data_IF_863054838883
#
_entry.id   IF_863054838883
#
_cell.length_a   1.000
_cell.length_b   1.000
_cell.length_c   1.000
_cell.angle_alpha   90.00
_cell.angle_beta   90.00
_cell.angle_gamma   90.00
#
_symmetry.space_group_name_H-M   'P 1'
#
loop_
_entity.id
_entity.type
_entity.pdbx_description
1 polymer ?
#
# COMPACT_ATOMS: atom_id res chain seq x y z
N UNK A 1 2.40 -36.60 -64.86
CA UNK A 1 1.10 -36.47 -64.05
C UNK A 1 1.46 -36.55 -62.43
N UNK A 2 1.92 -35.78 -61.78
CA UNK A 2 2.34 -36.22 -60.18
C UNK A 2 0.75 -35.81 -59.54
N UNK A 3 0.27 -36.99 -58.36
CA UNK A 3 -0.77 -37.03 -57.68
C UNK A 3 -0.11 -36.12 -56.62
N UNK A 4 -0.74 -34.68 -56.18
CA UNK A 4 -0.80 -34.07 -55.54
C UNK A 4 -1.57 -35.25 -53.95
N UNK A 5 -0.94 -34.99 -52.84
CA UNK A 5 -1.46 -35.96 -51.34
C UNK A 5 -2.43 -34.82 -50.86
N UNK A 6 -4.03 -35.42 -50.55
CA UNK A 6 -4.77 -35.11 -49.95
C UNK A 6 -4.33 -34.74 -48.72
N UNK A 7 -4.47 -33.48 -47.98
CA UNK A 7 -4.45 -32.56 -46.73
C UNK A 7 -5.40 -33.24 -45.89
N UNK A 8 -5.57 -34.72 -45.35
CA UNK A 8 -6.75 -34.40 -44.13
C UNK A 8 -6.71 -33.90 -43.05
N UNK A 9 -7.38 -32.20 -43.36
CA UNK A 9 -8.14 -31.57 -42.25
C UNK A 9 -8.94 -32.60 -41.06
N UNK A 10 -8.23 -32.52 -40.01
CA UNK A 10 -8.84 -33.65 -38.89
C UNK A 10 -9.42 -31.89 -38.42
N UNK A 11 -10.87 -31.98 -38.47
CA UNK A 11 -11.79 -31.05 -37.44
C UNK A 11 -11.65 -31.40 -36.03
N UNK A 12 -10.93 -30.76 -35.42
CA UNK A 12 -10.68 -30.84 -33.97
C UNK A 12 -11.89 -30.08 -33.58
N UNK A 13 -13.17 -31.22 -33.09
CA UNK A 13 -14.53 -30.79 -32.61
C UNK A 13 -13.67 -30.56 -31.02
N UNK A 14 -14.26 -28.66 -31.19
CA UNK A 14 -13.88 -28.05 -29.83
C UNK A 14 -14.87 -28.10 -28.78
N UNK A 15 -14.32 -29.30 -27.79
CA UNK A 15 -14.24 -29.26 -27.06
C UNK A 15 -14.27 -27.40 -26.20
N UNK A 16 -15.27 -27.00 -25.59
CA UNK A 16 -14.56 -26.04 -25.08
C UNK A 16 -14.40 -25.89 -23.58
N UNK A 17 -12.98 -25.46 -23.35
CA UNK A 17 -12.13 -25.75 -22.42
C UNK A 17 -13.44 -25.40 -20.94
N UNK A 18 -13.68 -26.55 -19.77
CA UNK A 18 -14.33 -26.27 -19.09
C UNK A 18 -14.27 -25.20 -18.03
N UNK A 19 -15.02 -24.15 -17.64
CA UNK A 19 -14.54 -22.75 -17.62
C UNK A 19 -14.19 -22.97 -16.01
N UNK A 20 -12.82 -22.78 -15.56
CA UNK A 20 -12.38 -23.16 -14.07
C UNK A 20 -13.44 -22.52 -12.90
N UNK A 21 -14.18 -23.65 -12.58
CA UNK A 21 -15.09 -23.77 -11.63
C UNK A 21 -14.97 -22.07 -10.18
N UNK A 22 -13.77 -21.77 -9.86
CA UNK A 22 -13.41 -20.95 -9.41
C UNK A 22 -12.55 -19.35 -9.89
N UNK A 23 -13.19 -18.27 -10.12
CA UNK A 23 -13.11 -17.16 -10.89
C UNK A 23 -12.01 -16.04 -9.88
N UNK A 24 -11.34 -15.06 -10.14
CA UNK A 24 -10.24 -14.43 -9.69
C UNK A 24 -11.61 -13.57 -9.03
N UNK A 25 -12.67 -12.83 -9.30
CA UNK A 25 -13.45 -12.14 -9.02
C UNK A 25 -14.08 -12.67 -7.78
N UNK A 26 -14.14 -14.04 -7.90
CA UNK A 26 -14.69 -14.98 -6.99
C UNK A 26 -13.86 -15.12 -5.67
N UNK A 27 -12.36 -15.31 -5.44
CA UNK A 27 -11.43 -14.95 -4.50
C UNK A 27 -11.67 -13.71 -4.17
N UNK A 28 -11.49 -12.58 -4.70
CA UNK A 28 -11.39 -10.96 -4.24
C UNK A 28 -12.56 -11.03 -3.41
N UNK A 29 -13.82 -11.59 -3.74
CA UNK A 29 -14.93 -11.65 -3.17
C UNK A 29 -14.99 -12.33 -1.33
N UNK A 30 -14.43 -13.69 -1.45
CA UNK A 30 -13.37 -14.67 -0.24
C UNK A 30 -12.44 -13.64 0.32
N UNK A 31 -11.83 -13.01 -0.24
CA UNK A 31 -10.36 -11.79 0.38
C UNK A 31 -11.21 -10.61 1.42
N UNK A 32 -12.14 -9.82 0.30
CA UNK A 32 -13.01 -9.21 0.92
C UNK A 32 -13.77 -9.36 2.41
N UNK A 33 -14.75 -10.66 1.94
CA UNK A 33 -15.50 -11.50 3.37
C UNK A 33 -14.03 -11.18 4.58
N UNK A 34 -13.31 -12.12 4.27
CA UNK A 34 -12.11 -12.49 5.30
C UNK A 34 -11.68 -10.97 5.94
N UNK A 35 -11.59 -10.10 4.99
CA UNK A 35 -10.96 -8.72 5.38
C UNK A 35 -12.36 -8.29 6.85
N UNK A 36 -13.33 -8.23 5.85
CA UNK A 36 -14.56 -7.83 6.71
C UNK A 36 -14.74 -8.36 8.15
N UNK A 37 -14.36 -9.87 8.65
CA UNK A 37 -14.45 -10.62 9.68
C UNK A 37 -13.09 -10.73 10.89
N UNK A 38 -12.59 -9.53 10.30
CA UNK A 38 -10.99 -9.47 11.22
C UNK A 38 -9.99 -10.22 10.69
N UNK A 39 -9.58 -11.05 10.00
CA UNK A 39 -9.17 -12.37 9.41
C UNK A 39 -7.98 -11.69 8.47
N UNK A 40 -6.89 -10.82 8.18
CA UNK A 40 -6.13 -9.92 7.95
C UNK A 40 -5.14 -11.17 7.42
N UNK A 41 -4.77 -12.24 8.46
CA UNK A 41 -3.96 -13.00 8.31
C UNK A 41 -4.15 -14.27 6.95
N UNK A 42 -5.00 -14.37 7.19
CA UNK A 42 -6.28 -15.30 6.20
C UNK A 42 -6.02 -14.42 4.27
N UNK A 43 -6.08 -13.27 4.44
CA UNK A 43 -6.03 -12.49 3.58
C UNK A 43 -5.01 -12.09 2.64
N UNK A 44 -3.34 -12.13 3.34
CA UNK A 44 -2.21 -12.12 3.16
C UNK A 44 -1.68 -13.92 2.57
N UNK A 45 -2.11 -14.85 3.23
CA UNK A 45 -2.22 -16.07 3.04
C UNK A 45 -2.67 -16.67 1.67
N UNK A 46 -4.12 -15.78 1.35
CA UNK A 46 -4.64 -16.48 0.58
C UNK A 46 -3.76 -15.67 -0.87
N UNK A 47 -3.34 -14.18 -0.87
CA UNK A 47 -2.68 -13.61 -2.08
C UNK A 47 -1.43 -14.15 -2.35
N UNK A 48 -0.37 -14.40 -1.35
CA UNK A 48 0.33 -15.30 -1.22
C UNK A 48 0.69 -16.71 -1.93
N UNK A 49 -0.51 -17.21 -1.81
CA UNK A 49 -1.26 -18.79 -2.52
C UNK A 49 -1.99 -18.93 -3.41
N UNK A 50 -2.48 -17.95 -4.27
CA UNK A 50 -3.65 -18.04 -5.21
C UNK A 50 -3.43 -18.48 -6.16
N UNK A 51 -2.29 -18.89 -6.57
CA UNK A 51 -1.69 -19.24 -8.31
C UNK A 51 -1.52 -20.70 -7.82
N UNK A 52 -0.73 -21.19 -6.53
CA UNK A 52 -0.60 -22.55 -6.15
C UNK A 52 -2.01 -23.45 -5.73
N UNK A 53 -2.90 -22.35 -5.16
CA UNK A 53 -3.61 -23.33 -4.82
C UNK A 53 -5.04 -23.39 -5.66
N UNK A 54 -5.20 -22.06 -6.26
CA UNK A 54 -6.30 -22.14 -7.48
C UNK A 54 -6.18 -22.22 -8.90
N UNK A 55 -4.44 -21.93 -9.29
CA UNK A 55 -4.20 -21.87 -10.74
C UNK A 55 -4.71 -20.26 -11.33
N UNK A 56 -4.84 -19.20 -10.03
CA UNK A 56 -5.37 -18.15 -10.69
C UNK A 56 -4.52 -16.57 -10.22
N UNK A 57 -3.67 -15.50 -11.25
CA UNK A 57 -3.40 -14.96 -10.78
C UNK A 57 -4.20 -13.93 -10.01
N UNK A 58 -3.44 -13.01 -8.71
CA UNK A 58 -4.08 -11.75 -8.28
C UNK A 58 -5.19 -11.17 -8.70
N UNK A 59 -6.24 -10.42 -9.23
CA UNK A 59 -6.60 -9.66 -9.99
C UNK A 59 -6.45 -7.85 -9.27
N UNK A 60 -7.12 -6.53 -9.89
CA UNK A 60 -7.28 -5.56 -9.43
C UNK A 60 -7.78 -5.51 -7.99
N UNK A 61 -9.10 -6.40 -7.87
CA UNK A 61 -9.88 -6.25 -6.56
C UNK A 61 -8.99 -6.94 -5.62
N UNK A 62 -8.25 -8.16 -5.45
CA UNK A 62 -7.45 -8.37 -4.68
C UNK A 62 -6.36 -7.79 -4.50
N UNK A 63 -6.22 -7.19 -5.14
CA UNK A 63 -4.65 -5.85 -4.94
C UNK A 63 -5.19 -5.16 -4.37
N UNK A 64 -6.05 -4.39 -4.25
CA UNK A 64 -6.79 -3.55 -3.68
C UNK A 64 -7.24 -3.67 -2.21
N UNK A 65 -7.92 -4.69 -1.87
CA UNK A 65 -8.06 -5.62 -0.66
C UNK A 65 -7.05 -5.68 -0.04
N UNK A 66 -6.13 -6.67 -0.63
CA UNK A 66 -4.57 -6.52 -0.03
C UNK A 66 -4.08 -5.19 0.37
N UNK A 67 -4.10 -4.33 0.04
CA UNK A 67 -3.37 -2.65 0.32
C UNK A 67 -4.42 -1.89 1.68
N UNK A 68 -5.58 -1.97 1.97
CA UNK A 68 -6.91 -2.48 2.55
C UNK A 68 -6.46 -2.56 4.07
N UNK A 69 -5.90 -4.15 3.64
CA UNK A 69 -5.97 -5.14 4.66
C UNK A 69 -4.41 -4.36 5.80
N UNK A 70 -3.34 -4.45 4.65
CA UNK A 70 -2.35 -3.66 4.73
C UNK A 70 -2.35 -2.61 5.71
N UNK A 71 -3.04 -1.87 5.26
CA UNK A 71 -3.51 -0.19 6.07
C UNK A 71 -3.86 -0.45 7.61
N UNK A 72 -4.83 -1.02 7.80
CA UNK A 72 -5.40 -2.03 8.95
C UNK A 72 -4.35 -2.47 9.84
N UNK A 73 -3.56 -3.38 9.07
CA UNK A 73 -2.99 -4.27 9.78
C UNK A 73 -1.58 -3.19 11.11
N UNK A 74 -1.04 -2.04 10.78
CA UNK A 74 -0.48 -0.65 11.25
C UNK A 74 -1.43 -0.70 12.59
N UNK A 75 -2.37 -0.89 12.32
CA UNK A 75 -3.18 -0.20 13.81
C UNK A 75 -3.06 -1.51 14.53
N UNK A 76 -2.96 -2.55 14.72
CA UNK A 76 -2.66 -3.67 15.46
C UNK A 76 -1.25 -4.20 15.78
N UNK A 77 -0.27 -3.36 15.16
CA UNK A 77 1.10 -4.06 15.07
C UNK A 77 1.56 -3.07 16.46
N UNK A 78 0.84 -2.12 17.17
CA UNK A 78 1.25 -1.99 18.55
C UNK A 78 0.87 -2.47 20.05
N UNK A 79 0.74 -3.49 19.83
CA UNK A 79 1.12 -4.62 20.95
C UNK A 79 2.09 -4.77 21.39
N UNK A 80 2.47 -4.90 22.48
CA UNK A 80 4.01 -5.75 22.93
C UNK A 80 4.27 -7.07 22.44
N UNK A 81 3.23 -7.44 22.17
CA UNK A 81 3.51 -9.10 21.31
C UNK A 81 4.15 -9.12 20.27
N UNK A 82 3.76 -8.05 19.45
CA UNK A 82 4.45 -7.42 18.08
C UNK A 82 5.86 -7.19 18.45
N UNK A 83 6.21 -6.61 19.38
CA UNK A 83 7.60 -5.48 19.66
C UNK A 83 8.54 -6.87 20.18
N UNK A 84 8.42 -8.16 20.91
CA UNK A 84 8.97 -9.20 20.83
C UNK A 84 8.91 -10.41 19.59
N UNK A 85 8.12 -10.27 18.83
CA UNK A 85 8.58 -11.21 17.52
C UNK A 85 9.24 -10.86 16.43
N UNK A 86 9.34 -9.54 16.68
CA UNK A 86 9.91 -8.42 15.73
C UNK A 86 11.55 -8.79 16.57
N UNK A 87 11.60 -9.18 17.97
CA UNK A 87 13.02 -8.99 18.29
C UNK A 87 13.40 -10.74 18.09
N UNK A 88 12.79 -11.64 17.65
CA UNK A 88 12.64 -13.00 17.12
C UNK A 88 12.60 -13.54 18.41
N UNK A 89 12.38 -13.27 19.71
CA UNK A 89 12.04 -13.83 20.82
C UNK A 89 11.18 -14.92 20.88
N UNK A 90 10.22 -14.89 19.71
CA UNK A 90 8.85 -15.63 19.75
C UNK A 90 8.98 -16.24 18.03
N UNK A 91 10.30 -16.33 17.58
CA UNK A 91 10.53 -17.19 16.78
C UNK A 91 9.84 -18.63 17.12
N UNK A 92 8.36 -19.06 17.06
CA UNK A 92 8.51 -20.62 17.11
C UNK A 92 9.77 -21.75 16.69
N UNK A 93 10.44 -22.17 17.12
CA UNK A 93 11.17 -23.38 16.57
C UNK A 93 10.31 -24.36 15.75
N UNK A 94 11.03 -24.44 14.43
CA UNK A 94 10.23 -24.90 13.59
C UNK A 94 10.16 -26.06 14.06
N UNK A 95 8.52 -26.22 15.07
CA UNK A 95 8.20 -27.45 15.84
C UNK A 95 7.73 -28.39 14.25
N UNK A 96 7.74 -29.92 14.27
CA UNK A 96 7.23 -30.05 12.87
C UNK A 96 5.95 -30.10 13.00
N UNK A 97 4.96 -29.97 11.90
CA UNK A 97 3.81 -30.14 11.85
C UNK A 97 3.29 -31.42 11.06
N UNK A 98 2.42 -31.63 11.56
CA UNK A 98 1.71 -33.33 10.71
C UNK A 98 1.49 -32.61 9.51
N UNK A 99 1.34 -31.42 9.15
CA UNK A 99 0.87 -30.99 7.66
C UNK A 99 2.60 -31.20 6.93
N UNK A 100 3.27 -31.27 7.47
CA UNK A 100 4.32 -31.55 6.81
C UNK A 100 4.30 -32.76 5.91
N UNK A 101 4.09 -34.38 6.79
CA UNK A 101 3.65 -35.44 5.61
C UNK A 101 2.84 -34.92 4.63
N UNK A 102 2.27 -33.82 4.46
CA UNK A 102 1.31 -33.90 3.36
C UNK A 102 2.46 -33.72 1.62
N UNK A 103 2.73 -34.67 0.81
CA UNK A 103 3.42 -34.49 -0.18
C UNK A 103 3.03 -33.69 -1.17
N UNK A 104 1.97 -33.40 -1.29
CA UNK A 104 1.55 -32.43 -2.21
C UNK A 104 1.61 -31.75 -1.85
N UNK A 105 2.22 -30.24 -2.18
CA UNK A 105 2.68 -28.64 -1.71
C UNK A 105 0.96 -28.20 -1.63
N UNK A 106 0.12 -28.14 -3.12
CA UNK A 106 -1.42 -28.07 -2.79
C UNK A 106 -2.15 -28.13 -1.96
N UNK A 107 -2.44 -29.66 -2.17
CA UNK A 107 -2.75 -30.24 -0.41
C UNK A 107 -2.46 -29.92 0.72
N UNK A 108 -1.09 -29.55 1.25
CA UNK A 108 -0.68 -29.20 2.21
C UNK A 108 -1.79 -27.49 2.81
N UNK A 109 -0.86 -26.61 1.85
CA UNK A 109 -1.91 -25.21 1.41
C UNK A 109 -2.82 -24.85 2.05
N UNK A 110 -3.80 -26.52 1.47
CA UNK A 110 -5.25 -26.03 1.74
C UNK A 110 -5.71 -26.46 2.68
N UNK A 111 -4.76 -27.91 3.70
CA UNK A 111 -5.33 -28.11 5.19
C UNK A 111 -4.73 -27.06 5.67
N UNK A 112 -3.58 -26.25 5.79
CA UNK A 112 -3.07 -25.36 6.55
C UNK A 112 -3.97 -23.65 6.31
N UNK A 113 -4.94 -23.61 5.41
CA UNK A 113 -5.70 -22.97 5.29
C UNK A 113 -7.35 -23.07 5.81
N UNK A 114 -7.51 -24.41 5.62
CA UNK A 114 -8.56 -24.98 6.71
C UNK A 114 -8.46 -25.01 8.30
N UNK A 115 -7.47 -25.45 8.74
CA UNK A 115 -6.85 -24.84 9.80
C UNK A 115 -6.59 -23.58 10.46
N UNK A 116 -6.15 -22.61 9.75
CA UNK A 116 -6.70 -21.11 9.59
C UNK A 116 -8.19 -20.86 10.16
N UNK A 117 -8.51 -21.14 9.70
CA UNK A 117 -10.41 -20.73 9.19
C UNK A 117 -10.77 -20.94 10.72
N UNK A 118 -10.29 -22.74 11.54
CA UNK A 118 -11.24 -22.85 12.59
C UNK A 118 -10.08 -22.37 13.59
N UNK A 119 -9.17 -21.50 13.41
CA UNK A 119 -8.79 -20.52 14.73
C UNK A 119 -9.40 -19.48 14.65
N UNK A 120 -9.61 -19.09 15.92
CA UNK A 120 -9.68 -17.36 15.82
C UNK A 120 -9.62 -16.71 15.52
N UNK A 121 -9.68 -15.46 15.07
CA UNK A 121 -9.05 -14.37 14.34
C UNK A 121 -7.48 -13.83 15.00
N UNK A 122 -6.30 -13.80 14.02
CA UNK A 122 -5.35 -13.42 14.65
C UNK A 122 -4.78 -12.18 14.20
N UNK A 123 -5.21 -10.66 14.84
CA UNK A 123 -4.84 -10.08 14.32
C UNK A 123 -3.35 -9.30 15.15
N UNK A 124 -2.71 -9.84 14.24
CA UNK A 124 -1.12 -9.84 14.45
C UNK A 124 -0.37 -8.56 13.92
N UNK A 125 -1.13 -8.21 12.38
CA UNK A 125 -0.68 -7.29 11.92
C UNK A 125 0.50 -7.25 11.05
N UNK A 126 0.84 -9.23 10.99
CA UNK A 126 2.18 -9.09 10.20
C UNK A 126 1.93 -10.23 9.04
N UNK A 127 2.59 -10.60 8.35
CA UNK A 127 2.73 -11.05 7.12
C UNK A 127 3.91 -11.62 6.57
N UNK A 128 4.12 -12.71 7.01
CA UNK A 128 4.81 -13.27 7.01
C UNK A 128 6.07 -13.25 8.21
N UNK A 129 5.62 -13.12 9.05
CA UNK A 129 6.29 -12.61 10.54
C UNK A 129 6.98 -11.27 10.28
N UNK A 130 6.50 -10.68 8.95
CA UNK A 130 7.02 -8.53 8.98
C UNK A 130 5.84 -7.87 9.37
N UNK A 131 5.57 -6.82 9.36
CA UNK A 131 5.59 -5.82 9.30
C UNK A 131 4.33 -6.01 7.80
N UNK A 132 3.20 -5.83 7.85
CA UNK A 132 2.21 -6.27 6.80
C UNK A 132 2.49 -4.88 6.11
N UNK A 133 2.13 -4.00 6.63
CA UNK A 133 2.59 -2.80 5.77
C UNK A 133 3.36 -2.39 4.44
N UNK A 134 4.49 -3.28 5.50
CA UNK A 134 5.92 -2.92 4.65
C UNK A 134 6.16 -4.05 3.58
N UNK A 135 5.45 -4.51 3.70
CA UNK A 135 5.39 -6.37 2.88
C UNK A 135 4.68 -5.84 1.60
N UNK A 136 3.53 -5.52 1.85
CA UNK A 136 2.40 -4.78 1.08
C UNK A 136 2.72 -3.49 0.49
N UNK A 137 3.95 -1.98 1.14
CA UNK A 137 4.70 -1.47 0.01
C UNK A 137 5.63 -2.20 -0.80
N UNK A 138 6.48 -2.75 -0.53
CA UNK A 138 7.12 -3.74 -1.36
C UNK A 138 6.81 -4.89 -2.23
N UNK A 139 5.83 -4.99 -2.23
CA UNK A 139 5.13 -5.79 -3.05
C UNK A 139 4.35 -4.69 -4.12
N UNK A 140 4.34 -4.13 -4.06
CA UNK A 140 3.04 -2.50 -4.67
C UNK A 140 3.91 -1.72 -5.57
N UNK A 141 5.50 -1.02 -4.84
CA UNK A 141 6.33 -0.87 -5.98
C UNK A 141 6.90 -1.63 -6.68
N UNK A 142 7.50 -3.12 -6.11
CA UNK A 142 8.05 -4.00 -7.14
C UNK A 142 7.54 -4.23 -8.22
N UNK A 143 5.43 -4.50 -8.16
CA UNK A 143 4.69 -5.22 -9.12
C UNK A 143 4.50 -3.76 -10.31
N UNK A 144 4.49 -2.46 -9.90
CA UNK A 144 4.84 -1.16 -10.80
C UNK A 144 5.86 -0.50 -11.23
N UNK A 145 7.38 -0.86 -10.67
CA UNK A 145 8.43 -0.80 -11.77
C UNK A 145 8.55 -2.33 -12.59
N UNK A 146 8.07 -3.26 -11.91
CA UNK A 146 8.20 -4.26 -13.32
C UNK A 146 7.40 -3.83 -14.30
N UNK A 147 6.58 -2.98 -14.31
CA UNK A 147 5.26 -3.17 -14.99
C UNK A 147 5.94 -1.75 -15.89
N UNK A 148 6.33 -1.12 -15.77
CA UNK A 148 6.78 0.47 -16.00
C UNK A 148 8.35 0.52 -14.97
N UNK A 149 8.97 0.30 -15.63
CA UNK A 149 10.79 0.73 -15.19
C UNK A 149 10.86 1.76 -15.57
N UNK A 150 10.64 2.42 -16.04
CA UNK A 150 10.92 3.93 -16.07
C UNK A 150 9.78 5.02 -15.21
N UNK A 151 9.43 4.37 -14.44
CA UNK A 151 8.32 5.33 -13.11
C UNK A 151 10.31 5.29 -12.20
N UNK A 152 11.26 4.68 -12.02
CA UNK A 152 12.81 5.00 -11.21
C UNK A 152 13.55 6.45 -11.57
N UNK A 153 13.23 6.63 -13.15
CA UNK A 153 13.35 7.85 -13.84
C UNK A 153 12.42 9.20 -13.31
N UNK A 154 11.62 8.80 -12.83
CA UNK A 154 10.22 9.71 -12.45
C UNK A 154 10.59 10.68 -10.75
N UNK A 155 11.03 11.63 -11.04
CA UNK A 155 11.37 12.61 -9.73
C UNK A 155 9.92 13.35 -8.89
N UNK A 156 9.60 13.15 -7.60
CA UNK A 156 8.65 14.11 -7.32
C UNK A 156 8.71 15.24 -7.48
N UNK A 157 7.69 16.23 -7.61
CA UNK A 157 7.50 17.41 -8.33
C UNK A 157 7.94 18.72 -7.37
N UNK A 158 7.61 18.37 -6.09
CA UNK A 158 8.11 19.19 -4.82
C UNK A 158 8.78 18.14 -3.90
N UNK A 159 10.19 18.51 -3.40
CA UNK A 159 10.51 17.45 -1.73
C UNK A 159 9.88 18.22 -0.64
N UNK A 160 9.50 17.57 0.49
CA UNK A 160 8.70 17.58 1.74
C UNK A 160 9.75 18.28 2.38
N UNK A 161 9.67 18.98 3.47
CA UNK A 161 10.54 19.66 4.63
C UNK A 161 10.60 18.42 5.62
N UNK A 162 10.53 17.51 5.67
CA UNK A 162 10.11 16.83 6.69
C UNK A 162 10.15 15.45 6.20
N UNK A 163 10.79 14.43 7.02
CA UNK A 163 10.74 12.72 6.60
C UNK A 163 9.16 12.45 7.43
N UNK A 164 8.81 12.98 8.25
CA UNK A 164 7.20 12.41 9.19
C UNK A 164 6.77 13.78 10.25
N UNK A 165 5.26 13.41 9.73
CA UNK A 165 4.68 14.47 10.43
C UNK A 165 4.47 14.31 11.79
N UNK A 166 4.61 13.41 12.85
CA UNK A 166 4.21 12.88 14.01
C UNK A 166 5.48 14.16 14.84
N UNK A 167 6.39 14.54 14.55
CA UNK A 167 7.62 15.38 14.97
C UNK A 167 6.73 16.70 15.74
N UNK A 168 6.05 16.83 15.07
CA UNK A 168 5.54 18.65 15.44
C UNK A 168 4.80 18.87 16.92
N UNK A 169 4.30 18.30 17.19
CA UNK A 169 3.52 17.95 18.71
C UNK A 169 4.67 18.20 20.01
N UNK A 170 5.69 17.70 19.83
CA UNK A 170 6.64 17.73 21.29
C UNK A 170 7.73 18.82 21.62
N UNK A 171 7.92 19.52 20.61
CA UNK A 171 8.82 20.36 20.83
C UNK A 171 8.92 21.75 19.80
N UNK A 172 8.43 22.41 20.33
CA UNK A 172 8.07 23.93 19.03
C UNK A 172 9.95 24.52 18.55
N UNK A 173 10.83 24.43 19.70
CA UNK A 173 11.78 25.62 19.73
C UNK A 173 12.59 24.48 18.82
N UNK A 174 12.88 23.20 19.51
CA UNK A 174 14.15 22.57 18.97
C UNK A 174 13.44 22.10 17.00
N UNK A 175 12.59 21.93 16.63
CA UNK A 175 11.64 22.43 15.28
C UNK A 175 11.91 23.64 14.74
N UNK A 176 12.04 24.66 15.59
CA UNK A 176 12.33 26.02 14.63
C UNK A 176 13.73 26.06 14.45
N UNK A 177 14.83 25.45 15.43
CA UNK A 177 16.36 25.08 15.46
C UNK A 177 16.90 24.48 14.13
N UNK A 178 15.96 23.26 14.10
CA UNK A 178 15.68 22.35 12.86
C UNK A 178 15.77 22.83 11.92
N UNK A 179 14.74 23.19 11.60
CA UNK A 179 13.85 24.39 10.49
C UNK A 179 15.11 25.42 9.69
N UNK A 180 15.54 26.14 10.63
CA UNK A 180 16.60 27.48 10.11
C UNK A 180 17.51 27.09 10.10
N UNK A 181 18.26 25.15 10.15
CA UNK A 181 19.39 24.32 9.77
C UNK A 181 19.44 23.83 9.00
N UNK A 182 18.07 23.01 8.41
CA UNK A 182 17.41 22.49 7.22
C UNK A 182 17.48 23.71 6.20
N UNK A 183 17.15 24.84 6.67
CA UNK A 183 16.67 26.06 5.09
C UNK A 183 18.27 26.24 4.94
N UNK A 184 19.31 26.42 5.45
CA UNK A 184 20.46 26.57 5.59
C UNK A 184 21.27 25.65 4.89
N UNK A 185 20.22 24.40 4.75
CA UNK A 185 21.36 23.29 4.25
C UNK A 185 20.72 22.72 3.12
N UNK A 186 19.03 23.25 2.62
CA UNK A 186 18.43 22.87 1.40
C UNK A 186 18.78 23.24 0.48
N UNK A 187 19.54 24.93 0.21
CA UNK A 187 20.35 25.34 -1.20
C UNK A 187 20.65 24.32 -1.48
N UNK A 188 21.77 23.76 -1.11
CA UNK A 188 22.49 22.29 -1.48
C UNK A 188 22.98 21.18 -1.53
N UNK A 189 21.84 20.77 -0.73
CA UNK A 189 21.17 19.43 -1.08
C UNK A 189 21.02 18.12 -1.91
N UNK A 190 21.54 17.38 -2.19
CA UNK A 190 20.78 16.83 -3.47
C UNK A 190 19.52 16.02 -3.08
N UNK A 191 19.08 15.38 -3.83
CA UNK A 191 17.22 15.20 -3.36
C UNK A 191 17.87 13.32 -2.52
N UNK A 192 17.91 12.70 -1.44
CA UNK A 192 18.17 11.56 -1.27
C UNK A 192 17.14 10.68 -1.83
N UNK A 193 17.70 9.48 -1.97
CA UNK A 193 16.83 8.49 -2.83
C UNK A 193 15.00 8.51 -1.96
N UNK A 194 14.40 8.48 -2.53
CA UNK A 194 13.00 8.14 -2.73
C UNK A 194 12.91 6.94 -1.82
N UNK A 195 12.57 7.04 -0.31
CA UNK A 195 12.41 6.22 0.46
C UNK A 195 11.75 4.87 0.40
N UNK A 196 10.80 4.85 -0.55
CA UNK A 196 9.61 3.95 -1.59
C UNK A 196 10.87 3.39 -2.18
N UNK A 197 11.87 3.50 -2.94
CA UNK A 197 12.42 2.82 -3.59
C UNK A 197 13.37 2.15 -2.82
N UNK A 198 13.88 2.76 -1.78
CA UNK A 198 14.92 1.70 -1.38
C UNK A 198 13.85 0.30 -0.47
N UNK A 199 12.70 0.41 -0.60
CA UNK A 199 12.31 -0.68 -0.25
C UNK A 199 11.91 -1.66 -1.03
N UNK A 200 12.25 -1.41 -2.06
CA UNK A 200 12.71 -2.47 -2.97
C UNK A 200 13.69 -3.41 -3.15
N UNK A 201 14.09 -4.13 -2.21
CA UNK A 201 14.59 -5.41 -2.11
C UNK A 201 14.84 -6.26 -3.45
N UNK A 202 15.33 -7.38 -3.86
CA UNK A 202 15.90 -7.83 -4.50
C UNK A 202 14.31 -8.24 -5.02
N UNK A 203 14.42 -8.61 -6.18
CA UNK A 203 13.10 -8.86 -7.24
C UNK A 203 12.94 -10.56 -6.08
N UNK A 204 11.29 -10.21 -5.85
CA UNK A 204 10.92 -11.78 -5.22
C UNK A 204 10.90 -12.75 -5.99
N UNK A 205 11.53 -14.07 -5.71
CA UNK A 205 11.82 -15.27 -6.20
C UNK A 205 10.43 -15.67 -6.97
N UNK A 206 8.89 -14.87 -6.52
CA UNK A 206 7.82 -15.38 -7.10
C UNK A 206 7.18 -14.44 -8.15
N UNK A 207 6.89 -15.06 -9.20
CA UNK A 207 6.29 -14.60 -10.74
C UNK A 207 5.69 -13.10 -10.32
N UNK A 208 5.85 -11.88 -10.99
CA UNK A 208 5.32 -10.87 -11.15
C UNK A 208 3.69 -10.62 -11.76
N UNK A 209 2.79 -9.83 -10.93
CA UNK A 209 1.79 -10.62 -11.49
C UNK A 209 1.65 -9.42 -12.50
N UNK A 210 2.13 -9.61 -13.63
CA UNK A 210 2.16 -8.81 -14.93
C UNK A 210 0.25 -8.95 -15.12
N UNK A 211 -0.94 -9.44 -14.52
CA UNK A 211 -2.40 -9.17 -15.39
C UNK A 211 -3.17 -7.93 -14.23
N UNK A 212 -2.12 -7.26 -13.24
CA UNK A 212 -2.90 -6.00 -12.19
C UNK A 212 -2.55 -4.81 -12.91
N UNK A 213 -3.52 -4.11 -13.57
CA UNK A 213 -3.00 -2.77 -13.73
C UNK A 213 -3.81 -2.34 -12.94
N UNK A 214 -2.88 -0.97 -12.31
CA UNK A 214 -3.21 -0.36 -11.08
C UNK A 214 -3.98 0.82 -11.80
N UNK A 215 -4.93 1.25 -10.95
CA UNK A 215 -6.22 2.16 -11.38
C UNK A 215 -6.26 3.41 -9.84
N UNK A 216 -6.68 4.58 -10.22
CA UNK A 216 -7.09 5.45 -9.28
C UNK A 216 -6.81 5.02 -8.02
N UNK A 217 -8.05 4.13 -7.84
CA UNK A 217 -8.37 3.20 -6.62
C UNK A 217 -7.38 2.42 -5.93
N UNK A 218 -6.43 1.86 -6.50
CA UNK A 218 -5.33 1.63 -6.41
C UNK A 218 -4.01 2.63 -5.45
N UNK A 219 -3.82 3.78 -6.44
CA UNK A 219 -3.48 4.82 -6.06
C UNK A 219 -3.49 5.78 -4.81
N UNK A 220 -5.52 5.72 -4.87
CA UNK A 220 -5.98 6.21 -3.72
C UNK A 220 -5.55 5.53 -2.46
N UNK A 221 -5.69 3.97 -2.32
CA UNK A 221 -4.70 3.23 -1.35
C UNK A 221 -3.78 3.24 -1.28
N UNK A 222 -2.99 3.70 -1.82
CA UNK A 222 -1.11 3.61 -1.80
C UNK A 222 -0.77 4.76 -0.91
N UNK A 223 -1.48 5.98 -1.51
CA UNK A 223 -1.69 7.68 -0.95
C UNK A 223 -1.81 6.94 0.61
N UNK A 224 -2.61 6.27 1.01
CA UNK A 224 -3.67 6.29 2.78
C UNK A 224 -2.37 5.01 3.05
N UNK A 225 -1.71 4.20 2.65
CA UNK A 225 -0.98 3.55 3.20
C UNK A 225 0.80 3.98 3.66
N UNK A 226 1.10 4.89 2.34
CA UNK A 226 2.10 5.97 2.68
C UNK A 226 2.14 6.83 3.86
N UNK A 227 0.70 7.46 3.85
CA UNK A 227 0.67 8.56 5.46
C UNK A 227 0.16 7.39 6.69
N UNK A 228 -0.20 5.93 6.54
CA UNK A 228 0.21 5.34 7.99
C UNK A 228 1.29 5.29 8.44
N UNK A 229 2.10 5.28 6.98
CA UNK A 229 3.49 4.52 7.34
C UNK A 229 4.71 5.49 7.84
N UNK A 230 4.17 7.00 7.89
CA UNK A 230 5.27 7.70 8.21
C UNK A 230 6.11 8.19 7.05
N UNK A 231 5.24 8.10 5.82
CA UNK A 231 5.90 7.98 4.35
C UNK A 231 5.16 9.14 3.57
N UNK A 232 4.67 9.76 4.15
CA UNK A 232 3.57 10.90 3.59
C UNK A 232 4.63 12.19 2.65
N UNK A 233 6.23 12.04 3.58
CA UNK A 233 7.00 12.39 1.97
C UNK A 233 7.00 11.71 0.71
N UNK A 234 6.93 10.89 0.20
CA UNK A 234 6.96 10.14 -0.86
C UNK A 234 5.09 10.41 -1.60
N UNK A 235 4.47 10.83 -1.31
CA UNK A 235 3.15 11.46 -1.73
C UNK A 235 3.42 12.00 -3.10
N UNK A 236 4.22 13.15 -3.41
CA UNK A 236 4.46 13.73 -4.67
C UNK A 236 4.99 12.80 -5.47
N UNK A 237 6.18 12.18 -4.91
CA UNK A 237 6.44 11.20 -6.12
C UNK A 237 5.37 9.96 -6.65
N UNK A 238 4.27 9.82 -5.75
CA UNK A 238 3.49 8.95 -6.30
C UNK A 238 2.28 9.69 -6.73
N UNK A 239 2.15 10.65 -6.89
CA UNK A 239 1.17 12.00 -7.73
C UNK A 239 1.90 11.66 -9.28
N UNK A 240 3.31 12.05 -9.26
CA UNK A 240 3.82 11.72 -10.29
C UNK A 240 3.89 10.59 -11.53
N UNK A 241 3.94 9.59 -10.65
CA UNK A 241 3.81 8.59 -11.16
C UNK A 241 2.38 8.54 -12.05
N UNK A 242 1.20 8.53 -11.02
CA UNK A 242 -0.21 8.86 -11.73
C UNK A 242 -0.01 9.51 -12.79
N UNK A 243 0.36 10.86 -13.01
CA UNK A 243 0.57 11.64 -13.52
C UNK A 243 1.04 11.07 -15.09
N UNK A 244 2.50 10.43 -14.97
CA UNK A 244 3.07 9.45 -16.35
C UNK A 244 1.85 8.75 -16.93
N UNK A 245 1.20 7.73 -15.69
CA UNK A 245 0.53 6.50 -16.26
C UNK A 245 -0.40 6.99 -16.58
N UNK A 246 -0.94 8.64 -16.82
CA UNK A 246 -2.14 9.38 -17.20
C UNK A 246 -3.81 8.65 -16.47
N UNK A 247 -2.68 8.07 -15.29
CA UNK A 247 -4.34 8.07 -14.39
C UNK A 247 -4.75 9.55 -13.77
N UNK A 248 -5.85 9.35 -14.03
CA UNK A 248 -6.55 11.12 -13.61
C UNK A 248 -6.75 10.70 -12.02
N UNK A 249 -6.54 11.50 -10.78
CA UNK A 249 -6.87 11.50 -9.58
C UNK A 249 -8.46 11.47 -8.99
N UNK A 250 -9.01 11.42 -8.47
CA UNK A 250 -10.40 12.01 -8.09
C UNK A 250 -9.93 13.11 -7.13
N UNK A 251 -10.74 14.47 -6.80
CA UNK A 251 -10.98 15.22 -6.44
C UNK A 251 -10.52 14.51 -4.52
N UNK A 252 -11.14 13.51 -4.64
CA UNK A 252 -10.94 12.95 -3.26
C UNK A 252 -9.44 12.29 -2.70
N UNK A 253 -9.27 12.00 -3.91
CA UNK A 253 -7.99 11.23 -3.59
C UNK A 253 -6.82 12.74 -3.56
N UNK A 254 -6.70 13.51 -4.43
CA UNK A 254 -6.27 14.70 -4.11
C UNK A 254 -6.20 15.34 -2.43
N UNK A 255 -7.51 15.47 -1.99
CA UNK A 255 -7.70 15.93 -0.95
C UNK A 255 -6.70 15.37 0.35
N UNK A 256 -7.08 13.96 0.45
CA UNK A 256 -6.41 13.51 0.82
C UNK A 256 -4.90 13.23 0.93
N UNK A 257 -4.25 13.18 -0.53
CA UNK A 257 -2.81 13.46 -0.87
C UNK A 257 -2.48 14.73 0.12
N UNK A 258 -3.26 15.66 -0.04
CA UNK A 258 -2.83 17.24 0.57
C UNK A 258 -3.21 17.27 1.52
N UNK A 259 -4.03 16.28 2.51
CA UNK A 259 -4.21 16.47 3.98
C UNK A 259 -3.03 16.18 4.50
N UNK A 260 -2.93 14.24 3.89
CA UNK A 260 -1.56 13.67 4.70
C UNK A 260 0.15 14.72 4.19
N UNK A 261 0.38 15.10 3.31
CA UNK A 261 1.09 15.89 2.75
C UNK A 261 1.46 17.43 3.63
N UNK A 262 0.84 17.94 4.60
CA UNK A 262 0.81 18.91 4.83
C UNK A 262 1.58 19.19 6.09
N UNK A 263 1.27 18.41 6.88
CA UNK A 263 2.36 17.96 8.15
C UNK A 263 3.93 18.16 7.71
N UNK A 264 3.89 17.85 6.50
CA UNK A 264 6.01 17.21 6.13
C UNK A 264 6.07 18.51 4.85
N UNK A 265 5.26 19.55 4.80
CA UNK A 265 5.30 19.91 3.52
C UNK A 265 5.18 21.92 4.00
N UNK A 266 4.56 22.21 5.61
CA UNK A 266 4.26 23.56 5.84
C UNK A 266 5.16 23.75 6.78
N UNK A 267 5.96 25.18 6.75
CA UNK A 267 6.88 25.66 7.79
C UNK A 267 5.86 26.14 8.70
N UNK A 268 7.01 26.16 10.06
CA UNK A 268 5.87 27.31 11.12
C UNK A 268 5.65 28.94 10.31
N UNK A 269 4.00 29.10 10.65
CA UNK A 269 3.43 30.22 10.00
C UNK A 269 4.67 31.56 10.09
N UNK A 270 5.40 31.82 11.21
CA UNK A 270 6.01 32.81 10.85
C UNK A 270 7.23 32.74 10.17
N UNK A 271 7.49 31.46 9.69
CA UNK A 271 8.98 31.34 8.48
C UNK A 271 8.28 31.11 7.13
N UNK A 272 6.96 30.60 6.92
CA UNK A 272 6.17 31.21 5.78
C UNK A 272 5.94 32.22 5.37
N UNK A 273 5.11 33.33 6.20
CA UNK A 273 5.48 34.80 6.12
C UNK A 273 6.67 35.38 5.48
N UNK A 274 7.95 34.96 6.22
CA UNK A 274 9.29 35.53 6.10
C UNK A 274 9.51 35.14 4.34
N UNK A 275 9.14 33.85 3.97
CA UNK A 275 9.38 33.08 2.92
C UNK A 275 8.40 33.39 1.41
N UNK A 276 7.84 34.90 1.51
CA UNK A 276 7.18 35.20 0.94
C UNK A 276 4.90 34.41 0.90
N UNK A 277 4.99 33.80 1.61
CA UNK A 277 3.62 33.18 1.75
C UNK A 277 3.79 31.63 0.85
N UNK A 278 1.98 31.27 1.07
CA UNK A 278 1.76 29.97 1.01
C UNK A 278 2.28 29.37 -0.72
N UNK A 279 2.23 30.68 -1.50
CA UNK A 279 2.68 30.31 -3.27
C UNK A 279 4.50 29.72 -3.16
N UNK A 280 4.97 30.19 -2.33
CA UNK A 280 6.72 29.57 -2.19
C UNK A 280 6.83 28.14 -1.12
N UNK A 281 6.03 28.19 -0.38
CA UNK A 281 6.01 27.27 0.44
C UNK A 281 5.73 25.58 -0.26
N UNK A 282 6.75 24.74 -0.44
CA UNK A 282 6.08 23.29 -0.83
C UNK A 282 5.14 22.77 -0.76
N UNK A 283 3.71 23.24 0.25
CA UNK A 283 2.51 22.74 -0.14
C UNK A 283 2.00 23.57 -1.64
N UNK A 284 2.07 24.78 -1.05
CA UNK A 284 1.61 25.73 -2.78
C UNK A 284 2.07 25.67 -3.57
N UNK A 285 3.65 24.72 -3.95
CA UNK A 285 3.94 24.42 -5.31
C UNK A 285 3.67 23.32 -5.48
N UNK A 286 3.44 22.20 -4.81
CA UNK A 286 2.44 20.88 -4.85
C UNK A 286 0.97 20.97 -5.44
N UNK A 287 0.43 22.08 -4.88
CA UNK A 287 -1.06 22.74 -5.27
C UNK A 287 -0.72 23.64 -6.81
N UNK A 288 -0.12 24.68 -6.92
CA UNK A 288 0.27 24.87 -8.55
C UNK A 288 0.61 23.94 -9.53
N UNK A 289 1.48 22.85 -9.18
CA UNK A 289 2.01 21.52 -9.81
C UNK A 289 0.56 20.76 -10.09
N UNK A 290 -0.55 20.65 -9.26
CA UNK A 290 -1.22 20.04 -9.39
C UNK A 290 -2.67 20.85 -10.10
N UNK A 291 -2.76 21.99 -9.61
CA UNK A 291 -3.44 22.90 -10.59
C UNK A 291 -3.11 23.10 -12.25
N UNK A 292 -2.11 23.23 -12.26
CA UNK A 292 -1.62 23.05 -13.83
C UNK A 292 -1.65 21.84 -14.25
N UNK A 293 -1.66 20.33 -13.65
CA UNK A 293 -1.91 19.51 -14.45
C UNK A 293 -3.73 18.88 -14.41
N UNK A 294 -4.74 19.07 -13.65
CA UNK A 294 -5.85 18.62 -13.51
C UNK A 294 -6.85 19.97 -13.56
N UNK A 295 -6.13 21.25 -13.78
CA UNK A 295 -7.08 22.29 -13.75
C UNK A 295 -7.54 22.81 -12.51
N UNK A 296 -8.00 23.69 -12.73
CA UNK A 296 -8.54 24.50 -11.58
C UNK A 296 -9.85 23.43 -11.03
N UNK A 297 -10.81 22.93 -11.92
CA UNK A 297 -11.96 22.02 -11.67
C UNK A 297 -11.04 20.66 -11.01
N UNK A 298 -9.92 20.31 -11.17
CA UNK A 298 -9.66 19.11 -10.58
C UNK A 298 -9.13 18.95 -9.40
N UNK A 299 -9.22 20.63 -8.79
CA UNK A 299 -8.57 20.56 -7.67
C UNK A 299 -9.68 20.42 -6.24
N UNK A 300 -9.57 19.84 -5.40
CA UNK A 300 -10.36 19.95 -4.44
C UNK A 300 -10.47 21.28 -3.61
N UNK A 301 -12.39 21.33 -3.73
CA UNK A 301 -12.51 22.54 -2.52
C UNK A 301 -11.98 22.29 -1.32
N UNK A 302 -12.22 23.65 -0.41
CA UNK A 302 -11.76 23.35 1.03
C UNK A 302 -12.69 22.53 2.04
N UNK A 303 -13.85 22.58 1.63
CA UNK A 303 -14.85 21.98 1.93
C UNK A 303 -14.73 20.66 1.83
N UNK A 304 -14.32 20.00 0.79
CA UNK A 304 -13.79 18.57 0.77
C UNK A 304 -12.15 18.16 1.24
N UNK A 305 -11.30 19.46 1.56
CA UNK A 305 -10.67 19.13 2.17
C UNK A 305 -10.63 18.84 3.48
N UNK A 306 -11.64 19.83 4.42
CA UNK A 306 -12.46 19.86 5.69
C UNK A 306 -12.47 18.31 5.72
N UNK A 307 -13.50 17.98 5.04
CA UNK A 307 -14.41 16.89 5.12
C UNK A 307 -12.72 15.18 5.59
N UNK A 308 -11.81 15.26 3.84
CA UNK A 308 -11.04 14.28 4.19
C UNK A 308 -9.60 14.85 5.50
N UNK A 309 -10.06 15.63 5.88
CA UNK A 309 -9.44 16.14 7.28
C UNK A 309 -9.71 15.31 8.40
N UNK A 310 -11.47 15.38 8.80
CA UNK A 310 -12.21 14.90 9.84
C UNK A 310 -12.09 13.79 9.54
N UNK A 311 -12.08 13.26 8.08
CA UNK A 311 -11.98 11.71 7.99
C UNK A 311 -10.58 10.90 8.25
N UNK A 312 -9.48 11.79 8.41
CA UNK A 312 -7.98 11.22 8.79
C UNK A 312 -8.37 11.16 10.44
N UNK A 313 -8.64 12.62 11.01
CA UNK A 313 -8.55 12.51 12.35
C UNK A 313 -9.84 11.48 13.09
N UNK A 314 -11.11 10.98 12.22
CA UNK A 314 -11.87 10.05 12.77
C UNK A 314 -11.21 8.40 12.43
N UNK A 315 -10.10 8.39 11.49
CA UNK A 315 -9.68 7.06 11.49
C UNK A 315 -8.50 7.20 12.40
N UNK A 316 -7.59 8.46 12.85
CA UNK A 316 -6.66 8.09 13.97
C UNK A 316 -7.21 7.89 14.84
N UNK A 317 -8.65 8.29 15.45
CA UNK A 317 -9.12 8.49 16.91
C UNK A 317 -10.32 7.29 17.27
N UNK A 318 -10.95 6.98 15.76
CA UNK A 318 -11.98 5.89 16.13
C UNK A 318 -11.24 4.35 16.47
N UNK A 319 -9.62 4.61 16.19
CA UNK A 319 -8.91 2.91 16.69
C UNK A 319 -8.43 3.24 18.00
N UNK A 320 -9.62 3.51 19.51
CA UNK A 320 -8.93 2.73 20.65
C UNK A 320 -9.18 1.18 20.49
N UNK A 321 -7.56 1.26 20.44
CA UNK A 321 -6.53 -0.38 21.00
C UNK A 321 -7.72 -0.29 22.11
N UNK A 322 -8.70 -1.49 22.22
CA UNK A 322 -9.03 -1.75 23.41
C UNK A 322 -9.37 -0.82 24.92
N UNK A 323 -10.57 0.38 24.86
CA UNK A 323 -11.65 0.49 25.74
C UNK A 323 -11.95 -1.15 26.11
N UNK A 324 -11.38 -1.67 26.92
CA UNK A 324 -11.45 -2.86 27.80
C UNK A 324 -12.52 -2.37 28.64
N UNK A 325 -13.94 -2.53 28.44
CA UNK A 325 -14.65 -2.23 29.22
C UNK A 325 -14.75 -3.19 30.19
N UNK A 326 -14.46 -3.28 31.64
CA UNK A 326 -14.14 -3.98 32.40
C UNK A 326 -15.73 -5.05 32.04
N UNK A 327 -16.04 -6.35 31.89
CA UNK A 327 -17.10 -6.86 31.78
C UNK A 327 -17.67 -6.94 33.07
N UNK A 328 -18.52 -6.20 33.75
CA UNK A 328 -19.33 -6.14 35.19
C UNK A 328 -19.42 -7.68 35.68
N UNK A 329 -18.85 -8.17 36.55
CA UNK A 329 -19.16 -9.15 36.88
C UNK A 329 -20.59 -9.50 38.06
#
# INVERSE_FOLDING_TARGET
>A
MRSSPQTIQRTRTGLRPALPLISAPTLAGLMDALFQRGRDDLVFFLWDNMEMLYGISPNIYAFNIMLKVARRSKMHNMSIRNAFVQLGLFRRPSTWSPLDEIADPRARLAASFRMSLEQPPTQTGLWDGYPAHRIALRVVTHHLLCLWPELLEIEGPVYALRETGDRLVSHPFTEFAHAMQTYASTQFHHPSPPRLLALVGPPPKKPTYYNVVPNEKSFHLLIHLLDTNDLASEIPLVLAWMRHLSIVPSQWTIAFALVYWRPVSTDSPLLEAMKGGLGRSPYGRLVGWLTAWLGEKGIPSDRLIGKAMRSVEYFKTSNPIFEDKPEKR
#
